data_IF_767127325098
#
_entry.id   IF_767127325098
#
_cell.length_a   1.000
_cell.length_b   1.000
_cell.length_c   1.000
_cell.angle_alpha   90.00
_cell.angle_beta   90.00
_cell.angle_gamma   90.00
#
_symmetry.space_group_name_H-M   'P 1'
#
loop_
_entity.id
_entity.type
_entity.pdbx_description
1 polymer ?
#
# COMPACT_ATOMS: atom_id res chain seq x y z
N UNK A 1 3.69 28.73 9.76
CA UNK A 1 4.94 28.43 10.80
C UNK A 1 6.34 28.48 9.62
N UNK A 2 7.73 28.98 10.00
CA UNK A 2 9.01 29.15 9.09
C UNK A 2 9.49 28.06 9.04
N UNK A 3 9.74 27.06 8.06
CA UNK A 3 10.70 25.64 7.88
C UNK A 3 11.77 26.25 8.03
N UNK A 4 12.56 25.76 9.26
CA UNK A 4 13.66 25.51 9.72
C UNK A 4 14.32 24.23 8.86
N UNK A 5 15.42 23.81 8.13
CA UNK A 5 15.67 22.76 7.53
C UNK A 5 16.82 22.51 8.78
N UNK A 6 16.62 21.27 9.33
CA UNK A 6 16.89 20.47 9.88
C UNK A 6 18.51 19.92 9.22
N UNK A 7 19.53 20.20 10.39
CA UNK A 7 20.84 19.59 9.77
C UNK A 7 21.13 18.53 8.55
N UNK A 8 19.95 17.25 8.99
CA UNK A 8 20.34 16.33 8.33
C UNK A 8 19.01 16.25 7.77
N UNK A 9 18.27 16.80 6.54
CA UNK A 9 17.36 16.41 5.49
C UNK A 9 17.31 14.87 5.09
N UNK A 10 15.85 14.46 5.29
CA UNK A 10 15.76 13.12 4.74
C UNK A 10 16.54 12.40 3.52
N UNK A 11 16.74 13.71 2.42
CA UNK A 11 17.69 13.48 1.28
C UNK A 11 18.77 12.98 1.73
N UNK A 12 19.60 14.21 2.60
CA UNK A 12 20.48 13.88 2.59
C UNK A 12 21.31 12.18 3.37
N UNK A 13 20.27 12.02 4.39
CA UNK A 13 20.39 10.51 4.86
C UNK A 13 20.16 9.75 4.20
N UNK A 14 19.37 9.38 2.93
CA UNK A 14 19.01 9.04 1.90
C UNK A 14 20.66 8.68 1.11
N UNK A 15 20.81 10.01 0.85
CA UNK A 15 22.17 9.71 -0.56
C UNK A 15 23.53 8.94 0.54
N UNK A 16 23.16 9.30 1.47
CA UNK A 16 24.76 8.79 2.38
C UNK A 16 24.47 7.48 3.05
N UNK A 17 23.14 7.00 2.37
CA UNK A 17 23.23 4.78 2.97
C UNK A 17 23.56 4.68 1.81
N UNK A 18 22.66 4.92 0.19
CA UNK A 18 23.07 4.69 -1.33
C UNK A 18 24.23 4.86 -1.33
N UNK A 19 24.95 5.90 -1.30
CA UNK A 19 26.56 6.33 -1.84
C UNK A 19 27.76 4.85 -0.54
N UNK A 20 27.14 4.69 0.43
CA UNK A 20 27.58 3.77 1.55
C UNK A 20 27.70 2.50 0.84
N UNK A 21 26.90 2.13 0.02
CA UNK A 21 26.52 0.98 -0.51
C UNK A 21 25.09 0.14 -0.47
N UNK A 22 24.52 0.99 0.65
CA UNK A 22 22.92 0.55 0.71
C UNK A 22 21.98 0.16 -0.28
N UNK A 23 21.00 -0.44 -0.24
CA UNK A 23 19.89 -0.81 -1.31
C UNK A 23 18.95 -0.86 -0.47
N UNK A 24 18.02 -0.43 -1.60
CA UNK A 24 16.80 -0.31 -1.14
C UNK A 24 15.93 -1.53 -2.07
N UNK A 25 15.74 -2.83 -1.26
CA UNK A 25 14.94 -3.69 -1.31
C UNK A 25 13.63 -3.49 -1.20
N UNK A 26 12.50 -3.56 -2.58
CA UNK A 26 10.89 -3.96 -2.09
C UNK A 26 11.51 -5.51 -1.62
N UNK A 27 11.04 -5.91 -0.42
CA UNK A 27 10.59 -7.43 0.17
C UNK A 27 9.66 -7.90 -1.02
N UNK A 28 9.68 -9.08 -0.97
CA UNK A 28 8.58 -10.49 -2.39
C UNK A 28 7.20 -9.98 -0.93
N UNK A 29 6.34 -9.35 -0.68
CA UNK A 29 5.50 -8.80 0.10
C UNK A 29 4.07 -9.40 -0.79
N UNK A 30 3.12 -10.81 -0.06
CA UNK A 30 2.21 -11.53 -0.73
C UNK A 30 1.64 -10.12 -0.92
N UNK A 31 0.80 -10.26 -2.47
CA UNK A 31 -0.08 -9.25 -2.48
C UNK A 31 -1.51 -9.34 -1.63
N UNK A 32 -1.79 -8.01 -1.03
CA UNK A 32 -2.94 -7.41 0.27
C UNK A 32 -4.52 -8.52 -0.57
N UNK A 33 -4.52 -9.25 0.39
CA UNK A 33 -5.73 -9.92 -0.20
C UNK A 33 -7.27 -8.79 -0.72
N UNK A 34 -7.66 -9.49 -1.36
CA UNK A 34 -8.58 -8.18 -1.99
C UNK A 34 -9.90 -8.51 -1.20
N UNK A 35 -9.76 -9.00 -0.64
CA UNK A 35 -10.87 -9.19 0.40
C UNK A 35 -10.49 -8.59 2.17
N UNK A 36 -9.50 -8.58 1.96
CA UNK A 36 -9.04 -7.49 3.23
C UNK A 36 -9.81 -6.17 2.93
N UNK A 37 -10.51 -5.23 4.11
CA UNK A 37 -11.40 -4.52 4.62
C UNK A 37 -10.09 -2.81 5.45
N UNK A 38 -9.97 -2.45 4.40
CA UNK A 38 -9.04 -1.21 4.04
C UNK A 38 -9.69 0.51 4.54
N UNK A 39 -11.07 0.56 4.29
CA UNK A 39 -11.58 1.41 5.00
C UNK A 39 -11.97 2.05 6.60
N UNK A 40 -12.00 3.45 6.56
CA UNK A 40 -12.15 3.95 7.50
C UNK A 40 -13.15 3.31 8.96
N UNK A 41 -12.76 3.06 9.89
CA UNK A 41 -13.39 1.62 10.72
C UNK A 41 -13.58 0.52 10.24
N UNK A 42 -12.72 -0.30 9.16
CA UNK A 42 -12.95 -1.70 8.77
C UNK A 42 -11.58 -2.26 9.08
N UNK A 43 -10.30 -1.42 9.32
CA UNK A 43 -8.84 -1.82 9.39
C UNK A 43 -8.77 -3.33 9.99
N UNK A 44 -8.75 -4.12 8.83
CA UNK A 44 -7.91 -6.09 8.99
C UNK A 44 -9.29 -7.37 9.48
N UNK A 45 -10.20 -6.06 9.14
CA UNK A 45 -11.49 -7.56 8.98
C UNK A 45 -11.56 -7.55 7.83
N UNK A 46 -12.17 -8.81 6.91
CA UNK A 46 -12.49 -9.34 6.41
C UNK A 46 -13.83 -9.14 5.78
N UNK A 47 -13.95 -9.50 4.35
CA UNK A 47 -15.53 -8.97 3.72
C UNK A 47 -16.22 -10.39 4.10
N UNK A 48 -17.59 -9.99 4.49
CA UNK A 48 -18.50 -10.99 4.84
C UNK A 48 -18.80 -12.12 3.26
N UNK A 49 -19.18 -13.08 3.56
CA UNK A 49 -19.58 -13.89 2.38
C UNK A 49 -20.37 -13.62 1.56
N UNK A 50 -21.60 -12.79 1.98
CA UNK A 50 -22.36 -11.73 0.76
C UNK A 50 -21.72 -10.75 -0.16
N UNK A 51 -20.61 -10.09 1.28
CA UNK A 51 -20.17 -8.70 0.24
C UNK A 51 -19.20 -9.25 -0.93
N UNK A 52 -18.46 -10.58 -0.65
CA UNK A 52 -17.57 -11.59 -1.22
C UNK A 52 -18.21 -12.06 -2.73
N UNK A 53 -19.36 -12.28 -2.68
CA UNK A 53 -20.01 -12.52 -3.52
C UNK A 53 -20.55 -11.22 -4.67
N UNK A 54 -20.90 -10.10 -3.85
CA UNK A 54 -20.63 -8.85 -4.69
C UNK A 54 -19.80 -8.18 -5.48
N UNK A 55 -18.98 -8.21 -4.91
CA UNK A 55 -17.42 -8.11 -5.18
C UNK A 55 -17.36 -8.84 -6.45
N UNK A 56 -17.31 -10.49 -6.56
CA UNK A 56 -17.42 -11.05 -7.52
C UNK A 56 -18.37 -11.08 -8.92
N UNK A 57 -19.74 -10.46 -8.36
CA UNK A 57 -20.35 -10.13 -9.48
C UNK A 57 -19.96 -8.98 -10.38
N UNK A 58 -19.46 -8.07 -9.43
CA UNK A 58 -18.97 -6.46 -10.01
C UNK A 58 -17.73 -6.99 -10.84
N UNK A 59 -16.78 -7.53 -10.58
CA UNK A 59 -15.58 -8.00 -11.09
C UNK A 59 -15.59 -8.64 -12.68
N UNK A 60 -16.76 -9.55 -12.61
CA UNK A 60 -17.54 -10.28 -13.82
C UNK A 60 -17.83 -9.48 -14.72
N UNK A 61 -19.12 -8.67 -13.94
CA UNK A 61 -19.54 -7.61 -14.93
C UNK A 61 -18.59 -6.33 -15.71
N UNK A 62 -17.55 -6.25 -14.47
CA UNK A 62 -16.46 -4.94 -15.22
C UNK A 62 -15.36 -5.90 -16.59
N UNK A 63 -15.24 -7.23 -16.36
CA UNK A 63 -14.30 -7.72 -17.23
C UNK A 63 -14.91 -8.28 -18.54
N UNK A 64 -16.50 -8.08 -18.92
CA UNK A 64 -17.57 -8.32 -19.46
C UNK A 64 -17.39 -7.04 -20.32
N UNK A 65 -17.42 -5.80 -19.80
CA UNK A 65 -17.56 -4.69 -20.37
C UNK A 65 -15.98 -4.21 -21.20
N UNK A 66 -15.30 -4.88 -21.00
CA UNK A 66 -13.52 -4.71 -21.50
C UNK A 66 -13.46 -4.90 -22.88
#
# INVERSE_FOLDING_TARGET
>A
MKHVPKPNTDEDLIKAFLDKGGEVKKGKTKPMPSDLGLSNNQWGNKLTKEEKAAVKAQEEAAKTLK
#
